data_IF_794248772810
#
_entry.id   IF_794248772810
#
_cell.length_a   1.000
_cell.length_b   1.000
_cell.length_c   1.000
_cell.angle_alpha   90.00
_cell.angle_beta   90.00
_cell.angle_gamma   90.00
#
_symmetry.space_group_name_H-M   'P 1'
#
loop_
_entity.id
_entity.type
_entity.pdbx_description
1 polymer ?
#
# COMPACT_ATOMS: atom_id res chain seq x y z
N UNK A 1 -75.00 -62.32 6.70
CA UNK A 1 -73.94 -62.22 6.67
C UNK A 1 -72.88 -61.50 6.09
N UNK A 2 -71.86 -60.97 7.39
CA UNK A 2 -71.29 -59.50 7.25
C UNK A 2 -70.01 -60.34 6.76
N UNK A 3 -69.13 -59.83 5.43
CA UNK A 3 -68.42 -59.64 5.16
C UNK A 3 -67.32 -58.34 4.62
N UNK A 4 -66.47 -58.13 5.66
CA UNK A 4 -65.64 -56.79 5.82
C UNK A 4 -64.85 -57.17 4.12
N UNK A 5 -64.57 -56.74 3.14
CA UNK A 5 -63.10 -56.54 2.81
C UNK A 5 -62.25 -55.24 3.20
N UNK A 6 -61.50 -56.05 3.56
CA UNK A 6 -60.24 -55.03 4.16
C UNK A 6 -59.11 -54.21 3.05
N UNK A 7 -59.33 -52.67 3.28
CA UNK A 7 -58.27 -52.12 2.30
C UNK A 7 -56.65 -51.88 2.86
N UNK A 8 -55.89 -52.80 2.19
CA UNK A 8 -54.66 -53.02 2.39
C UNK A 8 -53.77 -51.81 2.22
N UNK A 9 -53.52 -51.23 3.33
CA UNK A 9 -52.84 -49.54 3.06
C UNK A 9 -51.06 -49.92 3.01
N UNK A 10 -50.48 -49.95 1.39
CA UNK A 10 -49.27 -50.12 1.48
C UNK A 10 -48.80 -48.57 2.42
N UNK A 11 -48.24 -48.83 2.90
CA UNK A 11 -47.15 -47.67 3.28
C UNK A 11 -46.04 -47.60 2.76
N UNK A 12 -45.60 -47.03 1.82
CA UNK A 12 -44.42 -46.86 1.10
C UNK A 12 -43.57 -46.64 2.51
N UNK A 13 -42.62 -47.47 3.29
CA UNK A 13 -41.73 -46.59 3.95
C UNK A 13 -40.83 -46.15 3.06
N UNK A 14 -40.35 -45.00 3.25
CA UNK A 14 -39.26 -44.43 2.09
C UNK A 14 -38.05 -44.81 3.29
N UNK A 15 -37.28 -45.69 2.93
CA UNK A 15 -35.85 -45.78 3.22
C UNK A 15 -35.23 -44.90 3.17
N UNK A 16 -35.24 -43.95 3.69
CA UNK A 16 -34.25 -42.53 4.02
C UNK A 16 -33.04 -42.97 4.39
N UNK A 17 -31.80 -42.89 3.40
CA UNK A 17 -30.44 -43.74 3.94
C UNK A 17 -30.11 -43.12 5.32
N UNK A 18 -30.14 -43.59 6.31
CA UNK A 18 -29.27 -43.43 7.25
C UNK A 18 -27.52 -42.74 7.08
N UNK A 19 -27.25 -41.44 6.83
CA UNK A 19 -26.51 -41.59 6.35
C UNK A 19 -25.97 -40.98 7.83
N UNK A 20 -24.94 -42.15 8.16
CA UNK A 20 -24.19 -41.95 9.55
C UNK A 20 -23.48 -40.57 9.02
N UNK A 21 -23.88 -39.71 9.64
CA UNK A 21 -23.08 -38.52 10.14
C UNK A 21 -21.51 -38.68 10.28
N UNK A 22 -20.62 -38.39 9.63
CA UNK A 22 -19.30 -38.36 9.28
C UNK A 22 -19.26 -37.04 10.04
N UNK A 23 -18.46 -37.08 11.01
CA UNK A 23 -18.31 -36.20 12.40
C UNK A 23 -17.16 -35.34 11.41
N UNK A 24 -17.77 -34.55 10.85
CA UNK A 24 -16.88 -33.36 10.41
C UNK A 24 -15.77 -32.90 10.77
N UNK A 25 -15.67 -33.17 12.93
CA UNK A 25 -14.64 -32.41 13.32
C UNK A 25 -15.29 -31.42 14.09
N UNK A 26 -15.02 -30.82 15.54
CA UNK A 26 -15.62 -29.78 16.09
C UNK A 26 -14.02 -28.69 16.33
N UNK A 27 -14.31 -27.29 16.09
CA UNK A 27 -13.57 -26.27 16.27
C UNK A 27 -14.47 -25.37 17.34
N UNK A 28 -13.38 -25.40 18.02
CA UNK A 28 -13.67 -24.23 19.28
C UNK A 28 -12.68 -22.84 19.41
N UNK A 29 -13.18 -21.52 19.33
CA UNK A 29 -12.28 -20.70 19.30
C UNK A 29 -12.89 -19.68 20.33
N UNK A 30 -12.12 -19.21 21.30
CA UNK A 30 -11.74 -18.20 22.40
C UNK A 30 -10.54 -17.50 22.12
N UNK A 31 -11.19 -15.85 22.19
CA UNK A 31 -10.60 -14.70 22.55
C UNK A 31 -11.10 -13.54 23.77
N UNK A 32 -9.91 -12.90 24.19
CA UNK A 32 -9.89 -12.11 25.59
C UNK A 32 -9.26 -11.13 24.96
N UNK A 33 -9.64 -9.71 24.91
CA UNK A 33 -8.65 -8.54 25.35
C UNK A 33 -9.26 -7.43 26.45
N UNK A 34 -8.31 -7.02 27.16
CA UNK A 34 -8.76 -5.97 28.47
C UNK A 34 -8.57 -4.40 28.11
N UNK A 35 -8.31 -4.72 26.81
CA UNK A 35 -8.00 -2.79 25.78
C UNK A 35 -6.78 -2.03 26.33
N UNK A 36 -5.53 -3.01 27.90
CA UNK A 36 -4.59 -2.24 28.10
C UNK A 36 -3.03 -3.25 27.40
N UNK A 37 -3.91 -3.85 26.27
CA UNK A 37 -2.72 -3.99 25.72
C UNK A 37 -2.54 -5.70 26.12
N UNK A 38 -2.83 -6.49 27.21
CA UNK A 38 -3.02 -7.87 27.34
C UNK A 38 -4.15 -8.87 26.55
N UNK A 39 -4.11 -9.65 25.99
CA UNK A 39 -4.74 -10.42 25.40
C UNK A 39 -4.65 -12.36 25.34
N UNK A 40 -5.44 -12.74 25.14
CA UNK A 40 -5.40 -14.40 24.92
C UNK A 40 -6.38 -15.25 23.89
N UNK A 41 -6.05 -15.89 23.48
CA UNK A 41 -6.40 -16.54 22.44
C UNK A 41 -6.46 -17.85 22.06
N UNK A 42 -7.42 -18.53 21.70
CA UNK A 42 -6.89 -19.98 21.26
C UNK A 42 -8.13 -20.94 20.22
N UNK A 43 -7.63 -22.01 19.60
CA UNK A 43 -8.37 -22.59 18.68
C UNK A 43 -7.63 -23.96 18.98
N UNK A 44 -9.31 -24.58 18.91
CA UNK A 44 -9.12 -26.00 18.76
C UNK A 44 -9.66 -27.01 18.19
N UNK A 45 -9.36 -27.73 16.84
CA UNK A 45 -9.18 -28.50 15.74
C UNK A 45 -9.59 -30.01 16.55
N UNK A 46 -10.87 -31.06 16.39
CA UNK A 46 -10.70 -32.16 17.25
C UNK A 46 -11.90 -32.72 15.87
N UNK A 47 -11.26 -33.74 15.05
CA UNK A 47 -11.59 -34.47 13.81
C UNK A 47 -11.32 -36.58 14.49
N UNK A 48 -12.29 -36.72 13.35
CA UNK A 48 -12.25 -38.31 13.82
C UNK A 48 -10.51 -39.00 13.45
N UNK A 49 -9.96 -37.97 12.92
CA UNK A 49 -8.59 -38.87 12.56
C UNK A 49 -7.47 -38.03 12.99
N UNK A 50 -7.66 -37.07 14.24
CA UNK A 50 -6.41 -36.35 15.22
C UNK A 50 -7.15 -35.02 15.08
N UNK A 51 -6.21 -33.98 15.50
CA UNK A 51 -6.42 -32.29 16.30
C UNK A 51 -5.67 -31.61 16.29
N UNK A 52 -5.90 -30.45 15.70
CA UNK A 52 -5.05 -29.37 16.01
C UNK A 52 -5.05 -28.53 17.17
N UNK A 53 -4.60 -27.95 18.01
CA UNK A 53 -4.48 -27.02 19.05
C UNK A 53 -3.87 -25.64 18.78
N UNK A 54 -4.34 -24.81 19.21
CA UNK A 54 -2.89 -23.21 19.95
C UNK A 54 -3.76 -22.45 20.49
N UNK A 55 -3.01 -22.22 21.33
CA UNK A 55 -3.42 -21.18 22.64
C UNK A 55 -2.00 -20.41 23.15
N UNK A 56 -2.97 -18.96 23.04
CA UNK A 56 -1.55 -17.67 23.69
C UNK A 56 -2.24 -16.91 24.24
N UNK A 57 -1.64 -16.69 25.39
CA UNK A 57 -1.53 -15.21 26.18
C UNK A 57 -0.62 -14.28 26.02
N UNK A 58 -0.17 -13.04 26.04
CA UNK A 58 0.26 -12.10 25.98
C UNK A 58 0.25 -10.80 26.45
N UNK A 59 1.12 -9.93 26.47
CA UNK A 59 1.26 -8.42 26.71
C UNK A 59 2.27 -7.60 26.57
N UNK A 60 2.62 -6.04 26.55
CA UNK A 60 3.63 -5.31 26.78
C UNK A 60 5.23 -6.28 27.12
N UNK A 61 5.43 -6.96 26.32
CA UNK A 61 6.93 -7.63 26.70
C UNK A 61 7.38 -8.71 26.75
N UNK A 62 6.19 -9.81 27.31
CA UNK A 62 5.83 -11.35 27.58
C UNK A 62 4.72 -11.75 26.18
N UNK A 63 5.06 -12.84 25.80
CA UNK A 63 4.14 -13.66 25.06
C UNK A 63 4.35 -15.23 25.82
N UNK A 64 2.95 -16.04 26.14
CA UNK A 64 3.35 -17.76 25.85
C UNK A 64 2.17 -18.21 25.78
N UNK A 65 2.35 -19.43 25.06
CA UNK A 65 1.51 -20.42 24.50
C UNK A 65 2.11 -21.49 24.37
N UNK A 66 1.27 -22.21 23.83
CA UNK A 66 1.06 -23.90 23.25
C UNK A 66 0.21 -24.05 21.86
N UNK A 67 1.03 -24.63 21.41
CA UNK A 67 0.67 -25.37 19.93
C UNK A 67 0.86 -27.15 19.81
N UNK A 68 -0.02 -27.75 19.07
CA UNK A 68 -0.06 -29.14 19.76
C UNK A 68 -0.96 -29.57 18.26
N UNK A 69 -0.26 -30.81 18.30
CA UNK A 69 -1.05 -31.65 17.04
C UNK A 69 -1.54 -33.30 18.04
N UNK A 70 -2.73 -34.02 17.94
CA UNK A 70 -3.15 -35.44 18.31
C UNK A 70 -3.35 -35.90 17.00
N UNK A 71 -2.69 -37.04 16.87
CA UNK A 71 -3.15 -38.29 15.90
C UNK A 71 -4.07 -39.07 16.37
N UNK A 72 -5.06 -39.86 15.78
CA UNK A 72 -6.22 -41.14 15.93
C UNK A 72 -5.22 -42.02 16.49
N UNK A 73 -4.37 -42.39 16.41
CA UNK A 73 -3.41 -43.60 17.23
C UNK A 73 -3.36 -42.83 18.89
N UNK A 74 -3.37 -41.60 19.08
CA UNK A 74 -3.31 -41.52 21.00
C UNK A 74 -1.91 -40.69 20.55
N UNK A 75 -0.89 -40.57 19.94
CA UNK A 75 0.41 -40.17 19.64
C UNK A 75 -0.24 -38.18 19.96
N UNK A 76 0.75 -37.81 20.18
CA UNK A 76 0.57 -36.45 20.72
C UNK A 76 2.14 -35.81 20.40
N UNK A 77 1.84 -34.71 19.94
CA UNK A 77 2.85 -33.27 20.02
C UNK A 77 2.38 -32.40 20.95
N UNK A 78 3.29 -31.75 21.67
CA UNK A 78 3.03 -30.30 22.51
C UNK A 78 4.11 -29.25 22.49
N UNK A 79 4.07 -28.35 21.99
CA UNK A 79 5.42 -27.26 21.82
C UNK A 79 4.91 -26.23 22.56
N UNK A 80 5.57 -25.96 24.21
CA UNK A 80 5.37 -25.17 24.73
C UNK A 80 6.58 -24.00 24.80
N UNK A 81 6.03 -22.66 24.12
CA UNK A 81 6.47 -21.47 24.32
C UNK A 81 6.75 -20.67 25.20
N UNK A 82 7.51 -19.80 25.55
CA UNK A 82 7.55 -18.24 26.33
C UNK A 82 8.33 -17.51 25.61
N UNK A 83 8.04 -16.39 25.21
CA UNK A 83 8.99 -14.86 24.82
C UNK A 83 8.94 -13.99 26.35
N UNK A 84 9.99 -13.21 26.13
CA UNK A 84 10.09 -12.58 27.12
C UNK A 84 11.23 -11.52 27.19
N UNK A 85 11.50 -10.66 28.08
CA UNK A 85 13.20 -10.48 28.01
C UNK A 85 14.38 -11.31 27.88
N UNK A 86 14.55 -12.22 28.27
CA UNK A 86 14.99 -13.48 28.10
C UNK A 86 15.02 -14.21 27.33
N UNK A 87 14.41 -13.68 26.01
CA UNK A 87 14.62 -14.28 24.33
C UNK A 87 13.28 -15.52 24.47
N UNK A 88 13.19 -15.78 23.38
CA UNK A 88 12.42 -17.26 23.08
C UNK A 88 13.21 -18.21 23.93
N UNK A 89 12.14 -19.01 23.96
CA UNK A 89 12.23 -20.44 24.64
C UNK A 89 11.46 -21.23 24.40
N UNK A 90 11.74 -22.48 24.22
CA UNK A 90 10.05 -23.91 23.88
C UNK A 90 10.77 -25.17 24.30
N UNK A 91 9.91 -25.79 24.78
CA UNK A 91 10.02 -27.26 25.25
C UNK A 91 9.02 -28.05 24.35
N UNK A 92 8.96 -29.11 24.12
CA UNK A 92 8.70 -30.25 23.31
C UNK A 92 8.20 -31.39 24.45
N UNK A 93 6.62 -31.59 24.27
CA UNK A 93 6.48 -33.40 25.32
C UNK A 93 5.24 -33.79 24.21
N UNK A 94 6.37 -34.91 23.62
CA UNK A 94 5.88 -35.64 22.69
C UNK A 94 5.96 -37.57 23.16
N UNK A 95 5.14 -38.19 22.94
CA UNK A 95 4.87 -39.27 23.11
C UNK A 95 4.80 -40.49 21.59
N UNK A 96 5.71 -40.00 20.76
CA UNK A 96 5.95 -40.31 19.37
C UNK A 96 7.28 -41.64 19.88
N UNK A 97 7.22 -42.61 19.19
CA UNK A 97 8.20 -43.63 19.36
C UNK A 97 9.62 -43.08 18.71
N UNK A 98 10.95 -43.12 19.27
CA UNK A 98 12.18 -42.28 18.29
C UNK A 98 12.36 -41.27 18.57
N UNK A 99 11.78 -40.29 19.42
CA UNK A 99 11.71 -38.85 19.58
C UNK A 99 12.64 -39.33 21.44
N UNK A 100 13.81 -38.57 21.29
CA UNK A 100 14.40 -38.27 22.93
C UNK A 100 13.57 -37.08 23.25
N UNK A 101 13.17 -37.47 24.36
CA UNK A 101 12.11 -36.47 25.07
C UNK A 101 13.02 -35.51 25.89
N UNK A 102 14.06 -36.00 25.96
CA UNK A 102 15.64 -35.27 26.55
C UNK A 102 16.24 -33.93 26.37
N UNK A 103 16.19 -34.26 24.73
CA UNK A 103 16.85 -33.58 23.94
C UNK A 103 16.24 -32.51 23.80
N UNK A 104 16.47 -30.69 24.62
CA UNK A 104 16.40 -29.41 24.22
C UNK A 104 16.00 -29.34 22.51
N UNK A 105 14.88 -29.12 21.82
CA UNK A 105 15.25 -28.86 20.21
C UNK A 105 16.11 -28.23 20.14
N UNK A 106 16.93 -28.31 18.96
CA UNK A 106 18.21 -27.60 18.29
C UNK A 106 18.22 -26.01 19.27
N UNK A 107 19.28 -25.78 19.76
CA UNK A 107 19.34 -24.13 20.76
C UNK A 107 18.97 -23.47 20.13
N UNK A 108 17.69 -22.84 20.06
CA UNK A 108 17.18 -21.23 19.40
C UNK A 108 17.31 -20.63 20.28
N UNK A 109 18.77 -20.40 20.44
CA UNK A 109 18.75 -18.47 21.46
C UNK A 109 19.13 -17.91 20.53
N UNK A 110 17.60 -17.18 20.13
CA UNK A 110 18.14 -15.86 19.82
C UNK A 110 18.09 -14.66 20.86
N UNK A 111 19.05 -14.23 21.07
CA UNK A 111 19.64 -13.16 21.88
C UNK A 111 19.03 -12.16 21.05
N UNK A 112 17.84 -11.51 21.49
CA UNK A 112 17.55 -10.03 21.17
C UNK A 112 18.30 -8.40 21.93
N UNK A 113 19.35 -7.98 21.94
CA UNK A 113 19.98 -7.21 22.50
C UNK A 113 19.05 -6.12 22.11
N UNK A 114 18.24 -5.37 23.38
CA UNK A 114 17.93 -4.26 24.12
C UNK A 114 16.78 -4.42 24.97
N UNK A 115 17.40 -4.30 26.53
CA UNK A 115 16.04 -4.37 27.06
C UNK A 115 15.80 -2.86 26.79
N UNK A 116 14.20 -2.53 27.14
CA UNK A 116 13.82 -1.54 27.55
C UNK A 116 13.79 -1.28 28.85
N UNK A 117 14.34 -0.37 29.62
CA UNK A 117 13.92 -0.13 30.91
C UNK A 117 12.56 -0.26 31.86
N UNK A 118 12.34 -0.91 32.55
CA UNK A 118 10.92 -0.55 33.12
C UNK A 118 10.90 0.77 33.47
N UNK A 119 9.63 1.44 33.37
CA UNK A 119 9.01 2.50 33.97
C UNK A 119 8.42 2.05 35.09
N UNK A 120 8.69 2.84 35.93
CA UNK A 120 8.85 2.83 37.15
C UNK A 120 7.18 3.17 37.92
N UNK A 121 7.11 1.65 38.19
CA UNK A 121 5.20 1.78 38.96
C UNK A 121 4.64 2.81 39.76
N UNK A 122 4.20 3.67 39.47
CA UNK A 122 3.25 4.07 40.95
C UNK A 122 2.59 3.32 41.49
N UNK A 123 2.86 3.73 42.92
CA UNK A 123 2.04 2.66 43.60
C UNK A 123 1.15 3.32 43.79
N UNK A 124 -0.47 3.07 43.70
CA UNK A 124 -1.49 4.01 44.41
C UNK A 124 -2.73 3.11 44.70
N UNK A 125 -2.83 3.56 46.21
CA UNK A 125 -3.57 2.75 47.37
C UNK A 125 -5.30 2.31 46.81
N UNK A 126 -5.49 1.15 47.17
CA UNK A 126 -6.11 0.42 46.85
C UNK A 126 -7.43 0.93 47.49
N UNK A 127 -8.47 2.00 46.92
CA UNK A 127 -9.53 2.70 47.63
C UNK A 127 -10.69 1.27 46.76
N UNK A 128 -11.48 0.71 47.75
CA UNK A 128 -12.39 -0.08 47.38
C UNK A 128 -13.32 0.99 47.17
N UNK A 129 -14.17 1.04 45.85
CA UNK A 129 -15.30 1.90 45.50
C UNK A 129 -16.53 0.57 45.68
N UNK A 130 -17.27 0.67 46.81
CA UNK A 130 -18.12 -0.11 46.84
C UNK A 130 -19.44 0.56 45.52
N UNK A 131 -20.14 -0.80 45.02
CA UNK A 131 -21.04 -0.41 44.14
C UNK A 131 -22.05 0.44 44.13
N UNK A 132 -22.04 1.80 43.42
CA UNK A 132 -23.39 3.20 43.76
C UNK A 132 -24.37 2.53 42.15
N UNK A 133 -25.26 1.93 43.28
CA UNK A 133 -26.70 1.58 42.52
C UNK A 133 -27.44 2.92 41.65
N UNK A 134 -27.18 3.49 40.29
CA UNK A 134 -27.54 4.55 40.00
C UNK A 134 -29.38 4.28 39.29
N UNK A 135 -30.36 4.64 39.95
CA UNK A 135 -31.61 4.40 39.37
C UNK A 135 -32.01 5.29 37.94
N UNK A 136 -32.33 4.63 37.16
CA UNK A 136 -32.99 5.14 35.75
C UNK A 136 -34.16 6.56 36.41
N UNK A 137 -33.38 7.67 35.52
CA UNK A 137 -34.99 8.74 35.40
C UNK A 137 -35.56 8.38 34.17
N UNK A 138 -36.73 8.44 34.05
CA UNK A 138 -37.02 8.16 32.74
C UNK A 138 -37.00 9.75 31.71
N UNK A 139 -37.10 9.29 30.67
CA UNK A 139 -36.83 10.32 29.51
C UNK A 139 -38.34 10.30 28.42
N UNK A 140 -39.47 11.40 28.61
CA UNK A 140 -40.46 11.97 28.34
C UNK A 140 -40.07 11.99 26.92
N UNK A 141 -41.01 11.19 25.85
CA UNK A 141 -40.58 11.41 24.28
C UNK A 141 -41.54 12.70 23.39
N UNK A 142 -40.95 13.10 23.06
CA UNK A 142 -41.77 14.57 22.50
C UNK A 142 -42.35 13.83 20.73
N UNK A 143 -43.61 14.09 21.15
CA UNK A 143 -45.31 13.88 19.97
C UNK A 143 -45.03 14.63 19.03
N UNK A 144 -45.55 13.59 17.81
CA UNK A 144 -45.22 14.24 16.37
C UNK A 144 -47.03 15.70 16.62
N UNK A 145 -46.13 16.07 15.83
CA UNK A 145 -47.21 17.58 14.84
C UNK A 145 -46.88 17.54 13.66
N UNK A 146 -47.74 16.87 12.48
CA UNK A 146 -48.54 17.56 11.15
C UNK A 146 -48.73 18.91 10.85
N UNK A 147 -48.37 19.36 9.69
CA UNK A 147 -49.05 20.35 8.64
C UNK A 147 -48.71 20.59 7.04
N UNK A 148 -49.36 20.98 6.57
CA UNK A 148 -49.61 21.05 5.42
C UNK A 148 -48.34 21.77 4.14
N UNK A 149 -48.66 21.39 3.07
CA UNK A 149 -48.17 21.48 1.56
C UNK A 149 -48.03 22.70 1.33
N UNK A 150 -47.78 24.27 0.32
CA UNK A 150 -47.68 24.66 -0.63
C UNK A 150 -46.62 25.43 -1.21
N UNK A 151 -46.71 25.77 -2.50
CA UNK A 151 -46.01 25.55 -3.93
C UNK A 151 -45.79 26.83 -3.84
N UNK A 152 -44.50 27.36 -4.44
CA UNK A 152 -44.25 28.16 -5.58
C UNK A 152 -42.59 28.90 -5.83
N UNK A 153 -42.20 28.74 -6.47
CA UNK A 153 -41.07 29.78 -7.41
C UNK A 153 -40.58 30.62 -7.20
N UNK A 154 -38.66 29.82 -7.37
CA UNK A 154 -37.90 31.10 -8.33
C UNK A 154 -37.53 32.57 -7.63
N UNK A 155 -36.45 32.43 -7.63
CA UNK A 155 -35.07 33.79 -8.23
C UNK A 155 -34.87 34.62 -7.20
N UNK A 156 -33.38 35.34 -7.30
CA UNK A 156 -32.19 34.79 -7.72
C UNK A 156 -30.65 35.13 -6.89
N UNK A 157 -29.67 34.86 -7.59
CA UNK A 157 -28.32 34.53 -7.03
C UNK A 157 -27.75 35.95 -5.89
N UNK A 158 -27.07 36.10 -5.20
CA UNK A 158 -26.29 36.46 -4.37
C UNK A 158 -24.71 35.84 -4.46
N UNK A 159 -23.72 36.71 -4.64
CA UNK A 159 -22.30 36.76 -4.81
C UNK A 159 -21.88 36.26 -2.97
N UNK A 160 -20.52 35.00 -3.52
CA UNK A 160 -19.87 35.21 -2.61
C UNK A 160 -18.42 35.24 -2.68
N UNK A 161 -17.51 36.07 -2.06
CA UNK A 161 -16.19 36.91 -1.86
C UNK A 161 -15.40 35.78 -1.64
N UNK A 162 -14.68 35.61 -2.07
CA UNK A 162 -12.88 34.40 -2.22
C UNK A 162 -12.49 35.77 -0.83
N UNK A 163 -12.74 35.12 0.51
CA UNK A 163 -11.56 35.72 1.29
C UNK A 163 -9.91 34.73 0.62
N UNK A 164 -8.88 36.03 0.63
CA UNK A 164 -7.47 35.48 0.36
C UNK A 164 -6.80 34.66 1.79
N UNK A 165 -5.78 33.49 1.54
CA UNK A 165 -5.17 33.98 2.98
C UNK A 165 -4.03 34.12 3.55
N UNK A 166 -4.31 34.70 4.72
CA UNK A 166 -2.85 36.06 5.20
C UNK A 166 -1.40 34.98 5.24
N UNK A 167 -0.73 35.13 4.77
CA UNK A 167 0.63 34.75 4.96
C UNK A 167 0.95 35.33 6.84
N UNK A 168 1.42 34.26 7.64
CA UNK A 168 1.56 34.74 9.28
C UNK A 168 2.92 34.36 8.78
N UNK A 169 4.46 35.15 8.87
CA UNK A 169 5.51 35.26 9.35
C UNK A 169 5.76 34.42 10.23
N UNK A 170 6.52 33.62 10.89
CA UNK A 170 7.10 32.63 11.62
C UNK A 170 8.35 33.52 12.40
N UNK A 171 8.76 34.32 14.07
CA UNK A 171 9.43 34.33 14.15
C UNK A 171 10.97 33.90 14.84
N UNK A 172 11.54 34.38 14.24
CA UNK A 172 13.08 33.67 14.92
C UNK A 172 13.26 34.23 16.40
N UNK A 173 13.31 32.95 17.23
CA UNK A 173 13.99 33.25 18.47
C UNK A 173 15.00 32.27 19.00
N UNK A 174 16.57 32.75 18.80
CA UNK A 174 17.67 31.89 19.59
C UNK A 174 17.73 32.01 21.28
N UNK A 175 17.82 31.45 21.73
CA UNK A 175 18.44 31.49 23.36
C UNK A 175 19.44 30.14 23.50
N UNK A 176 20.35 30.94 23.54
CA UNK A 176 21.45 30.06 24.48
C UNK A 176 21.24 29.50 25.53
N UNK A 177 21.60 29.29 26.56
CA UNK A 177 22.02 28.21 27.82
C UNK A 177 22.04 26.56 27.60
N UNK A 178 23.15 26.30 27.50
CA UNK A 178 24.64 26.05 28.63
C UNK A 178 24.38 25.14 29.93
N UNK A 179 24.75 24.37 29.33
CA UNK A 179 25.78 23.34 30.93
C UNK A 179 26.26 22.27 30.39
N UNK A 180 27.28 22.07 30.61
CA UNK A 180 28.98 21.34 30.89
C UNK A 180 28.30 20.19 31.68
N UNK A 181 28.56 19.48 31.96
CA UNK A 181 29.07 17.74 32.14
C UNK A 181 29.58 16.80 31.32
N UNK A 182 30.85 16.60 30.78
CA UNK A 182 32.18 16.36 31.34
C UNK A 182 32.08 15.27 31.79
N UNK A 183 32.63 14.01 30.89
CA UNK A 183 32.66 12.84 31.28
C UNK A 183 33.45 11.82 30.13
N UNK A 184 34.69 11.29 29.80
CA UNK A 184 35.77 10.49 29.07
C UNK A 184 35.27 9.83 27.67
N UNK A 185 35.96 10.51 26.36
CA UNK A 185 36.93 9.65 25.48
C UNK A 185 37.58 8.44 26.05
N UNK A 186 37.14 7.23 25.77
CA UNK A 186 38.21 6.43 24.98
C UNK A 186 37.69 5.02 24.89
N UNK A 187 38.26 4.34 23.68
CA UNK A 187 37.67 3.25 23.08
C UNK A 187 36.21 3.05 22.79
N UNK A 188 36.43 2.74 21.11
CA UNK A 188 35.78 1.96 20.43
C UNK A 188 36.58 0.52 20.11
N UNK A 189 35.63 -0.63 19.99
CA UNK A 189 36.50 -1.17 19.09
C UNK A 189 35.74 -1.71 18.00
N UNK A 190 36.59 -1.68 16.86
CA UNK A 190 36.65 -1.43 15.35
C UNK A 190 36.11 -2.74 14.68
N UNK A 191 34.78 -3.23 15.29
CA UNK A 191 34.48 -4.64 14.72
C UNK A 191 32.98 -4.21 14.67
N UNK A 192 32.26 -3.47 13.68
CA UNK A 192 31.21 -3.85 13.00
C UNK A 192 30.89 -2.61 12.10
N UNK A 193 31.52 -2.84 11.02
CA UNK A 193 30.89 -2.14 9.75
C UNK A 193 31.23 -2.98 8.47
N UNK A 194 30.02 -3.98 8.77
CA UNK A 194 30.27 -5.44 7.18
C UNK A 194 28.75 -5.84 7.72
N UNK A 195 27.78 -5.57 7.64
CA UNK A 195 25.99 -6.34 7.00
C UNK A 195 25.05 -5.55 6.98
N UNK A 196 25.13 -3.97 6.73
CA UNK A 196 24.10 -3.17 6.08
C UNK A 196 23.76 -3.48 4.23
N UNK A 197 24.75 -4.08 3.71
CA UNK A 197 24.97 -3.49 2.16
C UNK A 197 24.34 -4.50 1.43
N UNK A 198 23.57 -5.74 2.29
CA UNK A 198 22.92 -6.94 1.67
C UNK A 198 21.51 -6.74 1.66
N UNK A 199 20.81 -6.36 2.72
CA UNK A 199 19.23 -6.45 2.32
C UNK A 199 18.19 -5.10 1.71
N UNK A 200 18.81 -4.20 1.01
CA UNK A 200 18.39 -3.10 0.49
C UNK A 200 18.63 -2.66 -0.63
N UNK A 201 18.82 -3.24 -1.92
CA UNK A 201 18.72 -2.26 -2.96
C UNK A 201 18.44 -1.08 -3.44
N UNK A 202 18.62 -0.63 -2.33
CA UNK A 202 19.02 1.32 -2.62
C UNK A 202 20.33 1.51 -3.34
N UNK A 203 20.55 1.82 -4.57
CA UNK A 203 21.62 2.49 -5.09
C UNK A 203 21.93 4.08 -4.28
N UNK A 204 22.77 4.37 -3.15
CA UNK A 204 23.26 5.15 -2.53
C UNK A 204 24.54 5.99 -3.06
N UNK A 205 24.57 6.42 -4.29
CA UNK A 205 26.07 7.45 -4.84
C UNK A 205 25.24 8.41 -4.94
N UNK A 206 25.74 9.32 -4.13
CA UNK A 206 26.10 10.45 -4.77
C UNK A 206 25.45 11.62 -3.75
N UNK A 207 26.41 11.81 -2.76
CA UNK A 207 26.53 13.07 -1.55
C UNK A 207 28.03 12.69 -0.55
N UNK A 208 28.84 13.58 -1.94
CA UNK A 208 29.86 14.20 -1.31
C UNK A 208 30.58 15.33 -2.15
N UNK A 209 30.08 16.20 -1.96
CA UNK A 209 31.27 17.72 -2.52
C UNK A 209 30.69 18.56 -1.34
N UNK A 210 30.72 19.09 0.00
CA UNK A 210 30.92 19.77 0.32
C UNK A 210 32.26 20.64 1.72
N UNK A 211 32.84 21.12 0.44
CA UNK A 211 34.31 21.40 0.40
C UNK A 211 34.72 22.73 -0.39
N UNK A 212 33.99 23.90 -1.38
CA UNK A 212 34.55 24.36 -1.75
C UNK A 212 34.27 25.56 -2.28
N UNK A 213 32.73 25.83 -1.31
CA UNK A 213 32.12 26.87 -1.47
C UNK A 213 32.33 28.65 -0.62
N UNK A 214 34.06 29.08 -0.38
CA UNK A 214 34.25 29.87 0.44
C UNK A 214 34.93 31.08 -0.48
N UNK A 215 34.86 30.77 -2.08
CA UNK A 215 35.81 31.64 -2.76
C UNK A 215 35.00 32.42 -4.20
N UNK A 216 33.28 32.04 -3.87
CA UNK A 216 32.78 32.59 -5.18
C UNK A 216 31.43 33.32 -4.41
N UNK A 217 32.04 34.91 -4.19
CA UNK A 217 30.85 35.63 -3.46
C UNK A 217 30.64 36.90 -4.57
N UNK A 218 31.54 36.86 -5.41
CA UNK A 218 31.36 38.45 -6.43
C UNK A 218 30.63 38.12 -7.66
N UNK A 219 30.13 36.69 -7.69
CA UNK A 219 29.45 36.05 -9.08
C UNK A 219 28.32 35.69 -8.92
N UNK A 220 27.53 36.09 -7.25
CA UNK A 220 26.22 35.24 -7.44
C UNK A 220 25.36 36.47 -7.64
N UNK A 221 25.58 37.32 -8.09
CA UNK A 221 24.09 38.16 -8.69
C UNK A 221 23.20 37.80 -9.91
N UNK A 222 24.30 37.47 -10.74
CA UNK A 222 23.43 37.42 -12.24
C UNK A 222 23.11 35.88 -12.54
N UNK A 223 23.45 35.03 -11.27
CA UNK A 223 23.42 33.76 -11.28
C UNK A 223 22.09 33.63 -10.97
N UNK A 224 21.46 33.83 -9.81
CA UNK A 224 20.27 34.05 -8.99
C UNK A 224 19.26 34.79 -9.93
N UNK A 225 19.04 36.13 -10.65
CA UNK A 225 18.19 36.23 -11.82
C UNK A 225 17.90 35.22 -12.89
N UNK A 226 18.76 34.82 -13.42
CA UNK A 226 18.86 33.58 -14.36
C UNK A 226 17.97 32.41 -14.21
N UNK A 227 17.90 32.08 -12.94
CA UNK A 227 17.12 30.61 -12.25
C UNK A 227 16.16 31.29 -11.74
N UNK A 228 15.99 32.16 -11.60
CA UNK A 228 14.50 32.48 -10.76
C UNK A 228 14.00 33.24 -12.33
N UNK A 229 13.95 33.31 -13.19
CA UNK A 229 13.21 33.55 -14.87
C UNK A 229 13.54 32.69 -15.57
N UNK A 230 14.20 31.63 -15.84
CA UNK A 230 14.06 30.20 -16.24
C UNK A 230 13.14 29.36 -15.16
N UNK A 231 12.53 29.34 -14.19
CA UNK A 231 11.66 28.80 -13.10
C UNK A 231 10.65 29.50 -13.95
N UNK A 232 10.63 31.13 -13.70
CA UNK A 232 9.20 31.47 -14.28
C UNK A 232 9.08 31.10 -15.89
N UNK A 233 9.40 31.16 -16.32
CA UNK A 233 9.35 30.34 -17.95
C UNK A 233 8.68 28.88 -17.43
N UNK A 234 9.05 28.11 -16.76
CA UNK A 234 9.15 26.54 -16.85
C UNK A 234 7.57 26.82 -16.32
N UNK A 235 7.28 27.93 -15.10
CA UNK A 235 5.49 27.83 -14.45
C UNK A 235 4.78 28.28 -15.71
N UNK A 236 5.45 29.35 -16.32
CA UNK A 236 4.43 29.66 -17.64
C UNK A 236 3.96 28.52 -18.56
N UNK A 237 5.22 27.85 -19.23
CA UNK A 237 5.24 26.62 -19.61
C UNK A 237 4.21 25.35 -19.23
N UNK A 238 4.24 25.22 -17.43
CA UNK A 238 3.25 24.14 -17.02
C UNK A 238 1.54 24.43 -17.42
N UNK A 239 1.67 25.53 -17.59
CA UNK A 239 0.14 26.26 -17.52
C UNK A 239 -0.15 25.98 -19.22
N UNK A 240 0.72 26.46 -19.74
CA UNK A 240 0.87 26.40 -21.55
C UNK A 240 0.53 24.46 -22.02
N UNK A 241 1.16 24.11 -21.20
CA UNK A 241 0.79 22.44 -21.30
C UNK A 241 -0.76 22.17 -21.33
N UNK A 242 -1.18 22.45 -20.27
CA UNK A 242 -2.50 22.60 -19.83
C UNK A 242 -3.43 22.76 -21.06
N UNK A 243 -3.13 23.55 -21.80
CA UNK A 243 -4.00 24.17 -22.66
C UNK A 243 -4.14 23.21 -24.22
N UNK A 244 -3.32 22.83 -24.03
CA UNK A 244 -2.64 22.05 -25.52
C UNK A 244 -3.17 20.18 -25.15
N UNK A 245 -4.31 19.80 -25.93
CA UNK A 245 -4.33 18.40 -25.88
C UNK A 245 -3.37 17.34 -26.02
N UNK A 246 -2.22 17.41 -26.56
CA UNK A 246 -1.10 16.35 -26.70
C UNK A 246 0.00 17.59 -26.52
N UNK A 247 0.53 18.10 -25.69
CA UNK A 247 1.43 18.63 -26.12
C UNK A 247 2.76 18.02 -25.63
N UNK A 248 2.85 16.74 -25.68
CA UNK A 248 4.10 15.84 -25.28
C UNK A 248 4.14 15.38 -26.47
N UNK A 249 3.18 15.08 -27.50
CA UNK A 249 3.44 14.53 -29.21
C UNK A 249 3.35 13.23 -28.69
N UNK A 250 2.32 12.63 -27.70
CA UNK A 250 2.36 11.32 -27.36
C UNK A 250 1.78 10.26 -28.23
N UNK A 251 0.93 10.93 -29.11
CA UNK A 251 0.29 10.01 -30.17
C UNK A 251 1.10 9.67 -31.58
N UNK A 252 2.62 10.41 -31.35
CA UNK A 252 3.49 9.23 -32.58
C UNK A 252 4.23 8.51 -32.01
N UNK A 253 4.07 8.11 -30.49
CA UNK A 253 5.02 7.32 -29.40
C UNK A 253 4.07 5.91 -29.93
N UNK A 254 2.78 6.00 -30.02
CA UNK A 254 1.77 5.03 -30.03
C UNK A 254 1.57 4.32 -31.65
N UNK A 255 2.37 3.12 -31.97
CA UNK A 255 1.76 2.30 -33.10
C UNK A 255 1.06 1.29 -32.95
N UNK A 256 -0.27 1.49 -33.77
CA UNK A 256 -1.16 -0.05 -33.90
C UNK A 256 -0.60 -0.76 -33.88
N UNK A 257 -0.05 -1.19 -35.15
CA UNK A 257 0.89 -2.21 -35.61
C UNK A 257 1.83 -2.74 -34.72
N UNK A 258 2.85 -1.91 -33.83
CA UNK A 258 3.47 -2.82 -32.69
C UNK A 258 2.72 -2.50 -31.48
N UNK A 259 1.80 -2.17 -31.22
CA UNK A 259 0.73 -2.75 -30.16
C UNK A 259 0.18 -4.55 -30.52
N UNK A 260 -0.29 -4.65 -31.66
CA UNK A 260 -0.77 -6.28 -32.33
C UNK A 260 0.52 -6.91 -32.23
N UNK A 261 1.89 -6.51 -32.55
CA UNK A 261 2.79 -7.54 -32.66
C UNK A 261 3.13 -7.80 -31.28
N UNK A 262 3.22 -6.97 -30.21
CA UNK A 262 3.37 -6.81 -28.79
C UNK A 262 1.78 -7.67 -27.99
N UNK A 263 1.28 -8.27 -28.81
CA UNK A 263 -0.39 -9.45 -28.15
C UNK A 263 -0.84 -8.58 -26.93
N UNK A 264 -0.85 -7.04 -27.27
CA UNK A 264 -1.53 -6.54 -26.43
C UNK A 264 -3.43 -6.70 -26.00
N UNK A 265 -3.60 -7.11 -26.97
CA UNK A 265 -5.30 -7.32 -27.32
C UNK A 265 -5.72 -8.84 -26.61
N UNK A 266 -4.94 -9.32 -26.15
CA UNK A 266 -4.83 -10.53 -25.50
C UNK A 266 -5.50 -10.55 -24.40
N UNK A 267 -7.06 -11.62 -24.03
CA UNK A 267 -7.34 -11.73 -22.39
C UNK A 267 -7.34 -13.30 -22.08
N UNK A 268 -7.73 -13.12 -20.84
CA UNK A 268 -8.29 -14.35 -20.38
C UNK A 268 -9.54 -14.85 -20.82
N UNK A 269 -10.36 -15.99 -20.81
CA UNK A 269 -11.25 -17.13 -20.99
C UNK A 269 -12.44 -16.17 -19.98
N UNK A 270 -13.79 -16.33 -21.12
CA UNK A 270 -14.58 -15.79 -20.42
C UNK A 270 -15.25 -16.18 -19.15
N UNK A 271 -14.53 -17.38 -18.46
CA UNK A 271 -14.76 -17.75 -16.83
C UNK A 271 -14.31 -16.63 -16.03
N UNK A 272 -13.27 -16.22 -16.57
CA UNK A 272 -12.12 -15.24 -15.46
C UNK A 272 -12.24 -13.89 -15.76
N UNK A 273 -14.19 -13.11 -16.77
CA UNK A 273 -13.91 -12.14 -17.09
C UNK A 273 -14.25 -11.55 -15.74
N UNK A 274 -14.23 -10.56 -15.55
CA UNK A 274 -14.66 -9.34 -14.72
C UNK A 274 -15.72 -8.40 -15.37
N UNK A 275 -17.26 -8.49 -14.85
CA UNK A 275 -18.03 -7.73 -15.50
C UNK A 275 -18.13 -6.47 -16.15
N UNK A 276 -17.21 -5.51 -15.03
CA UNK A 276 -16.94 -4.38 -14.90
C UNK A 276 -15.95 -4.06 -16.60
N UNK A 277 -15.13 -5.54 -16.81
CA UNK A 277 -13.88 -5.35 -17.97
C UNK A 277 -15.18 -4.95 -19.93
N UNK A 278 -16.52 -5.50 -19.32
CA UNK A 278 -17.37 -5.92 -20.14
C UNK A 278 -17.14 -4.59 -21.98
N UNK A 279 -17.44 -3.50 -21.34
CA UNK A 279 -17.48 -2.51 -22.45
C UNK A 279 -15.97 -2.45 -23.10
N UNK A 280 -14.96 -3.01 -22.51
CA UNK A 280 -13.71 -2.78 -22.98
C UNK A 280 -13.28 -4.04 -24.04
N UNK A 281 -14.04 -4.74 -23.52
CA UNK A 281 -13.75 -6.12 -24.59
C UNK A 281 -15.14 -5.86 -26.17
N UNK A 282 -15.87 -5.62 -26.01
CA UNK A 282 -16.87 -5.30 -27.11
C UNK A 282 -16.51 -4.45 -27.89
N UNK A 283 -16.68 -4.69 -29.09
CA UNK A 283 -16.19 -3.81 -30.29
C UNK A 283 -14.53 -4.31 -30.51
N UNK A 284 -14.10 -2.90 -30.98
CA UNK A 284 -12.67 -3.11 -31.45
C UNK A 284 -12.13 -2.72 -30.14
N UNK A 285 -11.31 -3.40 -29.68
CA UNK A 285 -10.99 -3.66 -28.26
C UNK A 285 -9.28 -2.47 -28.59
N UNK A 286 -8.70 -2.86 -29.30
CA UNK A 286 -7.66 -2.22 -29.76
C UNK A 286 -7.87 -0.64 -29.84
N UNK A 287 -8.41 -0.33 -30.42
CA UNK A 287 -8.51 1.28 -30.53
C UNK A 287 -9.50 1.89 -29.39
N UNK A 288 -9.92 1.46 -28.18
CA UNK A 288 -10.24 1.74 -26.98
C UNK A 288 -9.03 1.63 -26.30
N UNK A 289 -8.24 0.84 -26.09
CA UNK A 289 -7.13 0.59 -25.57
C UNK A 289 -6.04 1.79 -25.99
N UNK A 290 -6.00 2.31 -27.12
CA UNK A 290 -5.14 3.49 -28.09
C UNK A 290 -5.46 4.87 -27.33
N UNK A 291 -6.75 5.24 -26.94
CA UNK A 291 -7.65 6.49 -26.76
C UNK A 291 -7.04 6.53 -25.02
N UNK A 292 -7.37 5.41 -24.33
CA UNK A 292 -7.18 5.43 -23.10
C UNK A 292 -5.51 5.37 -22.57
N UNK A 293 -5.03 4.89 -23.68
CA UNK A 293 -3.15 4.99 -23.34
C UNK A 293 -2.68 6.17 -23.25
N UNK A 294 -3.37 7.08 -24.91
CA UNK A 294 -3.10 8.52 -25.03
C UNK A 294 -3.49 9.17 -23.97
N UNK A 295 -4.01 8.87 -23.14
CA UNK A 295 -4.78 9.66 -21.96
C UNK A 295 -4.15 9.44 -20.86
N UNK A 296 -3.71 8.39 -20.49
CA UNK A 296 -2.95 7.73 -19.78
C UNK A 296 -1.49 8.31 -19.61
N UNK A 297 -0.71 7.98 -21.58
CA UNK A 297 0.64 8.84 -21.18
C UNK A 297 0.93 10.33 -21.00
N UNK A 298 -0.29 10.87 -21.70
CA UNK A 298 -0.49 12.90 -21.57
C UNK A 298 -0.17 12.51 -19.90
N UNK A 299 -1.16 12.35 -19.40
CA UNK A 299 -1.42 12.69 -17.46
C UNK A 299 0.18 12.58 -17.08
N UNK A 300 0.75 10.73 -17.76
CA UNK A 300 2.06 10.81 -17.28
C UNK A 300 3.12 11.51 -17.10
N UNK A 301 2.83 11.92 -18.57
CA UNK A 301 3.93 12.76 -19.17
C UNK A 301 3.79 14.83 -18.17
N UNK A 302 2.46 14.84 -18.23
CA UNK A 302 2.55 16.16 -17.29
C UNK A 302 3.14 15.88 -15.64
N UNK A 303 2.73 14.74 -15.05
CA UNK A 303 3.83 14.42 -13.71
C UNK A 303 5.04 14.33 -13.78
N UNK A 304 5.83 14.22 -15.36
CA UNK A 304 6.88 13.97 -14.84
C UNK A 304 7.85 15.17 -15.79
N UNK A 305 6.78 16.23 -15.85
CA UNK A 305 7.04 17.59 -16.13
C UNK A 305 7.40 18.36 -14.93
N UNK A 306 5.98 17.95 -14.03
CA UNK A 306 5.91 19.06 -12.86
C UNK A 306 7.31 18.42 -11.68
N UNK A 307 7.90 16.97 -12.22
CA UNK A 307 8.23 16.93 -11.16
C UNK A 307 8.22 16.08 -10.19
N UNK A 308 7.01 15.24 -10.61
CA UNK A 308 5.81 14.28 -9.36
C UNK A 308 6.79 13.29 -9.27
N UNK A 309 6.83 12.49 -8.12
CA UNK A 309 7.29 11.36 -8.38
C UNK A 309 6.73 10.18 -8.64
N UNK A 310 6.55 9.67 -9.79
CA UNK A 310 6.03 7.93 -10.12
C UNK A 310 6.89 6.63 -9.70
N UNK A 311 5.93 6.12 -9.05
CA UNK A 311 5.77 5.07 -8.48
C UNK A 311 5.48 3.43 -9.21
N UNK A 312 6.33 3.01 -9.51
CA UNK A 312 5.71 1.71 -10.33
C UNK A 312 5.33 0.36 -9.97
N UNK A 313 4.23 -0.62 -9.86
CA UNK A 313 3.93 -1.52 -8.70
C UNK A 313 4.37 -2.68 -9.99
N UNK A 314 4.87 -3.60 -9.17
CA UNK A 314 4.63 -4.86 -10.81
C UNK A 314 4.75 -5.91 -9.52
N UNK A 315 3.68 -7.29 -9.48
CA UNK A 315 3.83 -7.92 -8.75
C UNK A 315 4.68 -9.43 -9.00
N UNK A 316 4.48 -9.29 -10.11
CA UNK A 316 4.87 -10.67 -11.46
C UNK A 316 6.19 -10.77 -11.28
N UNK A 317 6.62 -12.00 -10.56
CA UNK A 317 8.34 -12.17 -10.49
C UNK A 317 9.03 -12.41 -11.55
N UNK A 318 8.44 -12.97 -12.99
CA UNK A 318 8.45 -12.85 -14.41
C UNK A 318 9.35 -11.77 -14.71
N UNK A 319 8.20 -10.53 -14.25
CA UNK A 319 8.40 -9.25 -15.47
C UNK A 319 9.43 -7.84 -14.16
N UNK A 320 9.35 -8.64 -12.90
CA UNK A 320 10.00 -7.64 -11.84
C UNK A 320 11.32 -6.59 -12.39
N UNK A 321 12.15 -7.67 -12.89
CA UNK A 321 13.47 -7.44 -13.30
C UNK A 321 13.73 -6.05 -14.26
N UNK A 322 12.23 -6.53 -15.46
CA UNK A 322 12.43 -5.72 -16.49
C UNK A 322 11.78 -3.77 -16.18
N UNK A 323 10.39 -3.90 -14.91
CA UNK A 323 10.07 -2.65 -14.40
C UNK A 323 11.23 -2.04 -13.69
N UNK A 324 12.15 -2.83 -12.76
CA UNK A 324 12.86 -2.18 -12.30
C UNK A 324 13.93 -1.60 -13.03
N UNK A 325 14.43 -2.34 -14.05
CA UNK A 325 15.36 -1.35 -15.19
C UNK A 325 14.31 -0.28 -15.91
N UNK A 326 13.65 -0.25 -16.03
CA UNK A 326 12.68 0.92 -16.76
C UNK A 326 13.22 2.13 -15.29
N UNK A 327 12.74 1.41 -14.26
CA UNK A 327 12.60 2.85 -13.08
C UNK A 327 13.93 3.03 -13.32
N UNK A 328 14.59 2.32 -12.92
CA UNK A 328 16.33 2.78 -12.86
C UNK A 328 16.56 3.68 -14.33
N UNK A 329 16.14 3.22 -15.42
CA UNK A 329 16.63 4.44 -16.33
C UNK A 329 16.01 5.55 -16.64
N UNK A 330 14.73 5.44 -15.90
CA UNK A 330 13.34 6.79 -15.73
C UNK A 330 14.14 7.66 -14.73
N UNK A 331 15.11 6.95 -13.75
CA UNK A 331 15.16 7.93 -12.49
C UNK A 331 14.08 8.42 -11.68
N UNK A 332 13.29 7.34 -11.91
CA UNK A 332 12.00 6.84 -10.84
C UNK A 332 11.75 6.02 -10.03
N UNK A 333 11.11 5.77 -9.19
CA UNK A 333 10.68 4.33 -8.13
C UNK A 333 10.01 2.89 -8.60
N UNK A 334 10.25 1.60 -8.17
CA UNK A 334 9.86 0.73 -8.30
C UNK A 334 9.56 -0.28 -6.94
N UNK A 335 7.92 -0.74 -7.11
CA UNK A 335 8.14 -1.67 -6.01
C UNK A 335 7.70 -3.05 -6.52
N UNK A 336 8.83 -4.21 -6.55
CA UNK A 336 8.09 -4.99 -7.01
C UNK A 336 8.20 -6.41 -5.92
N UNK A 337 8.50 -5.97 -5.08
CA UNK A 337 8.58 -7.22 -4.25
C UNK A 337 6.91 -7.36 -3.09
N UNK A 338 7.27 -8.29 -2.29
CA UNK A 338 5.56 -8.18 -1.31
C UNK A 338 5.39 -6.90 -0.78
N UNK A 339 3.93 -6.74 -0.99
CA UNK A 339 3.29 -5.15 -0.56
C UNK A 339 3.27 -5.42 0.76
N UNK A 340 4.06 -4.17 2.05
CA UNK A 340 3.62 -4.67 3.19
C UNK A 340 2.16 -3.49 3.25
N UNK A 341 0.62 -3.93 3.83
CA UNK A 341 -0.27 -3.17 3.60
C UNK A 341 -0.18 -1.89 5.08
N UNK A 342 -0.55 -0.67 4.59
CA UNK A 342 0.04 0.42 5.37
C UNK A 342 0.91 1.10 4.85
N UNK A 343 1.81 0.66 3.62
CA UNK A 343 3.18 1.19 3.13
C UNK A 343 2.76 2.68 2.84
N UNK A 344 1.11 3.38 1.95
CA UNK A 344 0.70 4.70 2.19
C UNK A 344 0.33 4.93 3.63
N UNK A 345 -0.42 4.29 3.72
CA UNK A 345 -1.23 4.59 5.14
C UNK A 345 -0.62 5.38 6.03
N UNK A 346 0.23 4.31 6.98
CA UNK A 346 1.19 4.76 7.76
C UNK A 346 2.82 4.76 7.61
N UNK A 347 3.18 5.57 6.30
CA UNK A 347 4.27 5.58 5.96
C UNK A 347 5.03 6.24 6.45
N UNK A 348 4.63 7.18 8.00
CA UNK A 348 6.04 7.65 8.70
C UNK A 348 6.03 7.06 9.68
N UNK A 349 5.19 6.26 10.51
CA UNK A 349 5.76 4.56 11.45
C UNK A 349 6.60 3.98 10.38
N UNK A 350 5.93 2.99 9.06
CA UNK A 350 6.80 2.42 7.77
C UNK A 350 8.14 2.64 7.74
N UNK A 351 8.28 4.00 7.40
CA UNK A 351 9.71 4.45 7.26
C UNK A 351 10.16 4.95 8.06
N UNK A 352 9.57 5.08 9.28
CA UNK A 352 10.46 6.09 10.60
C UNK A 352 10.70 7.53 10.38
N UNK A 353 10.65 8.15 9.23
CA UNK A 353 10.70 9.29 8.76
C UNK A 353 9.82 10.41 8.04
N UNK A 354 9.69 11.47 8.13
CA UNK A 354 8.89 12.38 7.05
C UNK A 354 9.09 11.93 5.70
N UNK A 355 8.46 11.29 4.79
CA UNK A 355 8.31 10.71 3.64
C UNK A 355 7.31 11.42 2.41
N UNK A 356 7.98 11.63 1.37
CA UNK A 356 7.26 12.32 0.89
C UNK A 356 6.49 10.99 -0.07
N UNK A 357 5.23 11.09 -0.35
CA UNK A 357 4.55 9.91 -1.21
C UNK A 357 4.32 10.01 -2.22
N UNK A 358 4.80 9.40 -2.98
CA UNK A 358 4.24 9.16 -4.71
C UNK A 358 3.13 10.25 -5.15
N UNK A 359 3.43 11.05 -6.32
CA UNK A 359 2.69 11.68 -6.88
C UNK A 359 1.63 11.16 -7.73
N UNK A 360 2.34 10.02 -8.46
CA UNK A 360 1.34 8.86 -9.58
C UNK A 360 2.05 7.38 -9.09
N UNK A 361 1.13 6.83 -9.13
CA UNK A 361 1.19 5.18 -9.42
C UNK A 361 1.07 4.43 -10.58
N UNK A 362 1.56 4.21 -11.17
CA UNK A 362 1.61 2.69 -12.26
C UNK A 362 1.76 1.77 -12.24
N UNK A 363 0.75 0.93 -12.43
CA UNK A 363 0.41 -1.03 -12.17
C UNK A 363 1.03 -1.55 -13.43
N UNK A 364 1.56 -2.45 -13.32
CA UNK A 364 1.87 -3.00 -14.46
C UNK A 364 0.80 -4.11 -14.71
N UNK A 365 0.88 -4.78 -13.38
CA UNK A 365 -0.11 -5.71 -12.91
C UNK A 365 -0.79 -5.48 -11.76
N UNK A 366 -2.58 -5.64 -11.83
CA UNK A 366 -3.27 -4.55 -11.24
C UNK A 366 -3.66 -5.74 -10.14
N UNK A 367 -3.31 -7.16 -10.35
CA UNK A 367 -3.83 -8.47 -9.57
C UNK A 367 -2.61 -8.69 -8.40
N UNK A 368 -2.26 -9.42 -7.58
CA UNK A 368 -1.40 -9.52 -6.20
C UNK A 368 -1.43 -11.24 -7.26
N UNK A 369 -0.56 -12.32 -6.70
CA UNK A 369 -0.16 -13.32 -7.02
C UNK A 369 -1.49 -14.28 -6.94
N UNK A 370 -2.38 -13.67 -6.34
CA UNK A 370 -4.04 -14.87 -5.33
C UNK A 370 -5.08 -14.27 -6.15
N UNK A 371 -4.35 -13.54 -7.48
CA UNK A 371 -5.90 -13.25 -8.43
C UNK A 371 -6.65 -12.23 -7.51
N UNK A 372 -6.11 -11.49 -6.87
CA UNK A 372 -6.97 -10.40 -5.72
C UNK A 372 -6.40 -9.78 -6.00
N UNK A 373 -7.37 -7.91 -6.12
CA UNK A 373 -6.51 -6.69 -6.38
C UNK A 373 -5.63 -6.42 -5.62
N UNK A 374 -4.79 -5.62 -6.26
CA UNK A 374 -3.34 -4.99 -5.76
C UNK A 374 -3.85 -4.35 -4.64
N UNK A 375 -3.78 -4.30 -2.82
CA UNK A 375 -3.93 -3.69 -1.53
C UNK A 375 -3.25 -2.31 -2.27
N UNK A 376 -2.34 -1.63 -2.68
CA UNK A 376 -1.96 -0.47 -3.40
C UNK A 376 -2.73 0.36 -4.01
N UNK A 377 -3.49 -0.28 -4.59
CA UNK A 377 -4.65 0.16 -5.22
C UNK A 377 -5.46 0.89 -4.88
N UNK A 378 -6.23 0.08 -3.51
CA UNK A 378 -7.15 1.27 -2.06
C UNK A 378 -6.35 1.73 -1.50
N UNK A 379 -5.03 1.88 -1.44
CA UNK A 379 -4.50 2.74 -0.04
C UNK A 379 -3.98 3.80 -1.06
N UNK A 380 -3.72 4.32 -2.70
CA UNK A 380 -3.38 4.81 -3.07
C UNK A 380 -5.11 5.93 -3.31
N UNK A 381 -5.94 5.17 -3.45
CA UNK A 381 -7.28 5.26 -3.70
C UNK A 381 -7.69 6.53 -2.11
N UNK A 382 -7.35 5.58 -0.75
CA UNK A 382 -7.74 6.78 0.22
C UNK A 382 -6.79 8.00 0.29
N UNK A 383 -5.09 7.86 -0.25
CA UNK A 383 -4.28 9.09 -0.21
C UNK A 383 -4.76 9.84 -1.33
N UNK A 384 -5.83 9.61 -1.87
CA UNK A 384 -5.62 10.72 -2.77
C UNK A 384 -4.88 10.63 -4.16
N UNK A 385 -3.63 9.42 -4.05
CA UNK A 385 -3.17 9.03 -5.18
C UNK A 385 -3.45 8.87 -6.52
N UNK A 386 -3.57 9.53 -8.17
CA UNK A 386 -3.89 8.93 -9.01
C UNK A 386 -3.43 7.91 -9.43
N UNK A 387 -3.55 6.84 -9.77
CA UNK A 387 -2.99 5.71 -10.71
C UNK A 387 -3.67 5.45 -12.40
N UNK A 388 -2.78 5.02 -12.36
CA UNK A 388 -2.49 4.47 -14.17
C UNK A 388 -2.34 3.17 -13.96
N UNK A 389 -3.26 1.88 -14.61
CA UNK A 389 -2.77 0.56 -14.22
C UNK A 389 -3.49 -0.02 -16.00
N UNK A 390 -2.68 -1.22 -16.11
CA UNK A 390 -3.07 -1.82 -16.88
C UNK A 390 -3.76 -3.00 -16.51
N UNK A 391 -5.16 -2.78 -16.93
CA UNK A 391 -6.31 -4.17 -16.50
C UNK A 391 -6.58 -4.76 -17.65
N UNK A 392 -6.37 -6.09 -17.27
CA UNK A 392 -6.84 -7.19 -17.94
C UNK A 392 -7.95 -7.76 -17.58
N UNK A 393 -8.57 -8.09 -18.59
CA UNK A 393 -10.19 -9.36 -18.69
C UNK A 393 -10.47 -9.74 -17.46
N UNK A 394 -9.26 -9.67 -16.44
CA UNK A 394 -10.06 -10.02 -14.96
C UNK A 394 -10.05 -9.43 -13.92
N UNK A 395 -9.61 -8.10 -14.25
CA UNK A 395 -9.13 -7.19 -13.33
C UNK A 395 -10.54 -6.01 -13.33
N UNK A 396 -10.39 -5.31 -11.75
CA UNK A 396 -11.62 -4.10 -11.19
C UNK A 396 -10.72 -2.91 -12.07
N UNK A 397 -11.30 -2.28 -12.86
CA UNK A 397 -10.54 -0.96 -12.96
C UNK A 397 -11.38 0.15 -12.30
N UNK A 398 -12.59 0.35 -11.61
CA UNK A 398 -13.41 0.84 -10.91
C UNK A 398 -12.23 1.97 -10.02
N UNK A 399 -11.58 1.60 -9.08
CA UNK A 399 -10.32 2.47 -8.60
C UNK A 399 -9.62 3.00 -9.41
N UNK A 400 -9.27 2.52 -10.14
CA UNK A 400 -8.15 2.86 -10.96
C UNK A 400 -8.26 4.54 -11.52
N UNK A 401 -7.91 5.59 -11.68
CA UNK A 401 -8.24 7.04 -12.30
C UNK A 401 -7.78 6.70 -13.84
N UNK A 402 -6.79 5.78 -14.85
CA UNK A 402 -6.47 5.73 -15.53
C UNK A 402 -6.39 4.45 -16.00
N UNK A 403 -7.50 3.44 -16.55
CA UNK A 403 -7.18 2.03 -16.76
C UNK A 403 -7.08 1.94 -18.01
N UNK A 404 -5.53 1.37 -18.89
CA UNK A 404 -5.51 0.94 -19.94
C UNK A 404 -5.89 -0.69 -19.94
N UNK A 405 -6.79 -0.46 -21.19
CA UNK A 405 -7.44 -2.12 -21.30
C UNK A 405 -6.37 -2.96 -22.03
N UNK A 406 -5.71 -4.02 -21.44
CA UNK A 406 -4.21 -4.66 -22.25
C UNK A 406 -3.66 -5.99 -21.66
N UNK A 407 -3.55 -6.61 -22.00
CA UNK A 407 -2.90 -7.63 -21.62
C UNK A 407 -1.93 -7.85 -20.94
N UNK A 408 -1.84 -7.48 -19.20
CA UNK A 408 -0.85 -7.46 -18.45
C UNK A 408 0.13 -9.50 -18.13
N UNK A 409 0.00 -10.27 -18.77
CA UNK A 409 0.41 -11.76 -18.25
C UNK A 409 1.92 -11.85 -19.66
N UNK A 410 1.79 -11.34 -20.80
CA UNK A 410 3.00 -11.88 -21.71
C UNK A 410 3.74 -11.05 -21.39
N UNK A 411 5.25 -11.10 -21.56
CA UNK A 411 6.33 -10.79 -21.88
C UNK A 411 6.23 -9.38 -22.69
N UNK A 412 5.97 -9.80 -23.93
CA UNK A 412 6.32 -8.97 -25.22
C UNK A 412 5.17 -7.49 -25.09
N UNK A 413 4.05 -8.03 -23.86
CA UNK A 413 3.11 -6.67 -23.94
C UNK A 413 3.72 -5.95 -22.78
N UNK A 414 4.12 -6.28 -21.35
CA UNK A 414 4.97 -5.71 -20.37
C UNK A 414 5.87 -4.92 -21.05
N UNK A 415 6.99 -5.49 -21.96
CA UNK A 415 7.89 -4.90 -21.87
C UNK A 415 7.87 -3.83 -23.49
N UNK A 416 6.83 -3.95 -23.82
CA UNK A 416 5.77 -2.34 -24.90
C UNK A 416 5.17 -1.47 -24.00
N UNK A 417 4.70 -1.71 -23.24
CA UNK A 417 4.54 -0.75 -22.09
C UNK A 417 5.05 -0.27 -21.40
N UNK A 418 6.64 -0.99 -20.84
CA UNK A 418 7.48 -0.34 -20.11
C UNK A 418 7.85 0.70 -21.10
N UNK A 419 8.53 -0.02 -22.58
CA UNK A 419 9.48 1.09 -23.37
C UNK A 419 8.66 2.01 -23.87
N UNK A 420 7.35 2.34 -23.88
CA UNK A 420 6.67 3.22 -24.07
C UNK A 420 6.90 4.30 -22.83
N UNK A 421 6.30 3.94 -21.55
CA UNK A 421 6.48 4.74 -20.38
C UNK A 421 7.66 5.87 -20.29
N UNK A 422 8.90 4.44 -20.50
CA UNK A 422 10.00 5.21 -20.68
C UNK A 422 10.40 6.47 -21.24
N UNK A 423 10.10 5.93 -22.69
CA UNK A 423 10.16 7.00 -23.84
C UNK A 423 9.57 8.41 -23.16
N UNK A 424 8.24 8.60 -22.42
CA UNK A 424 7.10 9.04 -22.56
C UNK A 424 7.71 10.03 -21.10
N UNK A 425 8.18 8.92 -20.67
CA UNK A 425 8.77 9.99 -18.74
C UNK A 425 10.26 10.80 -19.21
N UNK A 426 11.09 10.62 -20.12
CA UNK A 426 12.30 10.81 -20.23
C UNK A 426 11.82 12.12 -21.27
N UNK A 427 11.00 11.75 -22.04
CA UNK A 427 10.46 13.42 -23.25
C UNK A 427 9.75 14.42 -21.96
N UNK A 428 9.15 14.26 -21.63
CA UNK A 428 8.76 14.92 -20.35
C UNK A 428 9.72 15.60 -19.52
N UNK A 429 11.12 14.45 -18.96
CA UNK A 429 12.01 15.19 -18.19
C UNK A 429 12.92 16.16 -19.15
N UNK A 430 13.06 15.87 -20.58
CA UNK A 430 13.83 16.57 -21.09
C UNK A 430 13.25 18.32 -21.95
N UNK A 431 11.82 17.87 -22.17
CA UNK A 431 11.53 19.27 -22.15
C UNK A 431 11.46 20.03 -20.77
N UNK A 432 11.08 19.14 -19.79
CA UNK A 432 11.56 20.03 -18.75
C UNK A 432 12.96 20.54 -18.23
N UNK A 433 13.88 20.21 -18.91
CA UNK A 433 15.52 20.32 -18.85
C UNK A 433 15.54 21.67 -19.34
N UNK A 434 14.87 21.32 -21.21
CA UNK A 434 15.12 22.78 -22.29
C UNK A 434 14.44 23.53 -21.57
N UNK A 435 13.05 24.12 -20.64
CA UNK A 435 12.47 25.31 -20.09
C UNK A 435 13.50 25.67 -18.75
N UNK A 436 14.52 24.65 -18.23
CA UNK A 436 14.99 25.30 -17.40
C UNK A 436 16.40 25.64 -17.36
N UNK A 437 16.69 25.33 -18.87
CA UNK A 437 18.02 25.83 -19.33
C UNK A 437 17.85 26.99 -20.26
N UNK A 438 16.94 27.38 -20.95
CA UNK A 438 16.87 28.26 -21.85
C UNK A 438 17.02 29.42 -21.17
N UNK A 439 17.75 30.39 -21.43
CA UNK A 439 17.98 31.84 -20.86
C UNK A 439 17.21 32.78 -21.52
N UNK A 440 16.37 33.59 -20.69
CA UNK A 440 15.16 34.35 -21.30
C UNK A 440 15.82 35.01 -22.05
N UNK A 441 15.02 35.05 -23.89
CA UNK A 441 15.77 35.98 -24.87
C UNK A 441 14.62 37.06 -23.91
N UNK A 442 15.56 38.00 -23.91
CA UNK A 442 15.24 39.66 -23.79
C UNK A 442 14.95 40.00 -25.31
N UNK A 443 13.81 40.32 -25.21
CA UNK A 443 12.89 40.87 -26.25
C UNK A 443 13.78 41.07 -27.81
N UNK A 444 12.70 40.81 -28.36
CA UNK A 444 13.69 41.22 -29.72
C UNK A 444 13.73 42.51 -30.09
N UNK A 445 14.96 42.97 -30.56
CA UNK A 445 15.54 44.64 -30.60
C UNK A 445 14.77 45.11 -31.78
N UNK A 446 13.77 45.95 -31.28
CA UNK A 446 12.49 46.87 -32.02
C UNK A 446 13.84 47.50 -32.78
N UNK A 447 15.42 47.69 -32.84
CA UNK A 447 15.80 48.21 -34.00
C UNK A 447 16.04 47.53 -34.97
N UNK A 448 16.03 46.84 -35.53
CA UNK A 448 16.30 45.86 -36.96
C UNK A 448 15.09 45.70 -37.78
N UNK A 449 14.02 46.55 -37.30
CA UNK A 449 12.97 46.61 -38.03
C UNK A 449 12.97 48.22 -38.95
N UNK A 450 13.87 49.39 -38.91
CA UNK A 450 14.20 50.35 -39.58
C UNK A 450 15.12 50.75 -40.09
N UNK A 451 15.62 49.53 -40.72
CA UNK A 451 16.98 49.76 -41.80
C UNK A 451 16.58 48.77 -43.21
#
# INVERSE_FOLDING_TARGET
MKSLIIFGLIAAASAVPYHGMVNTGASAVQRSDDGYGNYAFGYNEDHAHGGTFRKEKGGPGYQVGSYGLRDADGRMRIVNYVADAHGFRASVSTNEPGVDVKQDPAATSLTFGHAYAPVPMHTYSDYHHEPAMYHAKALVAPMAASYSVSHAAYLPATKYLAAEPIYAAAPLLASHYGGHYGGHLDEFPQIFRSNLNNLFGFSKRNCLKTSQIAQTAASVSEIDENEHLNLAYYNEQCEASLKNPDYFEVKKLINLKEMFDSRVYLGHKEGTLNPYMKPYIFGSRLDQTVKLLQEALNFIAHISFRNGIILFINKSATTGHIVERLAMNCQEFSHCRDWVNGTFLDSTKFFQAVTRLPDLVIFLNTHSNIFETHPAIKESAKMMIPTVGIVDTNSDPRLITYPIPGNDDTIQSIEYFCKIFEKTILLAKQKRMDCLRMPFKEEIDTENLKK
#
